data_IF_089428005214
#
_entry.id   IF_089428005214
#
_cell.length_a   1.000
_cell.length_b   1.000
_cell.length_c   1.000
_cell.angle_alpha   90.00
_cell.angle_beta   90.00
_cell.angle_gamma   90.00
#
_symmetry.space_group_name_H-M   'P 1'
#
loop_
_entity.id
_entity.type
_entity.pdbx_description
1 polymer ?
#
# COMPACT_ATOMS: atom_id res chain seq x y z
N UNK A 1 76.14 4.16 -66.72
CA UNK A 1 74.38 4.04 -67.35
C UNK A 1 73.72 4.78 -66.59
N UNK A 2 72.99 5.64 -67.45
CA UNK A 2 72.08 6.58 -67.02
C UNK A 2 70.95 5.79 -66.04
N UNK A 3 69.80 6.53 -65.51
CA UNK A 3 70.18 7.76 -64.59
C UNK A 3 68.90 7.96 -63.66
N UNK A 4 68.45 9.11 -62.72
CA UNK A 4 68.73 10.12 -61.81
C UNK A 4 68.61 10.68 -60.83
N UNK A 5 67.63 11.61 -60.69
CA UNK A 5 67.44 12.30 -59.49
C UNK A 5 65.95 13.26 -59.34
N UNK A 6 65.87 14.10 -58.47
CA UNK A 6 65.00 13.08 -56.88
C UNK A 6 63.17 13.28 -56.26
N UNK A 7 63.22 13.39 -55.18
CA UNK A 7 62.27 14.42 -54.77
C UNK A 7 60.91 13.58 -53.52
N UNK A 8 60.94 14.13 -52.58
CA UNK A 8 59.50 14.68 -51.64
C UNK A 8 58.33 13.56 -51.52
N UNK A 9 58.57 12.91 -50.55
CA UNK A 9 57.03 12.39 -50.12
C UNK A 9 56.16 13.11 -49.22
N UNK A 10 54.88 13.26 -50.09
CA UNK A 10 53.91 13.86 -49.08
C UNK A 10 52.83 12.29 -48.87
N UNK A 11 52.16 11.75 -48.30
CA UNK A 11 51.65 10.89 -48.34
C UNK A 11 49.60 11.17 -48.34
N UNK A 12 48.95 10.30 -48.67
CA UNK A 12 48.00 10.79 -49.67
C UNK A 12 46.76 9.61 -48.84
N UNK A 13 45.18 9.82 -48.42
CA UNK A 13 44.53 8.91 -48.01
C UNK A 13 44.27 8.23 -49.22
N UNK A 14 43.93 7.05 -48.21
CA UNK A 14 43.44 5.62 -48.94
C UNK A 14 42.09 5.17 -48.47
N UNK A 15 40.79 5.42 -49.22
CA UNK A 15 39.62 5.12 -48.70
C UNK A 15 39.48 3.53 -48.91
N UNK A 16 39.31 3.28 -47.21
CA UNK A 16 38.74 1.97 -47.26
C UNK A 16 37.47 1.65 -47.38
N UNK A 17 36.77 0.83 -48.65
CA UNK A 17 35.64 0.69 -49.18
C UNK A 17 34.52 0.49 -47.59
N UNK A 18 33.17 1.18 -47.52
CA UNK A 18 32.62 0.77 -46.74
C UNK A 18 31.78 -0.54 -47.28
N UNK A 19 31.65 -1.26 -46.43
CA UNK A 19 30.80 -2.38 -46.91
C UNK A 19 29.18 -2.25 -46.44
N UNK A 20 28.10 -2.05 -47.04
CA UNK A 20 26.64 -1.75 -46.65
C UNK A 20 26.57 -2.53 -45.73
N UNK A 21 26.05 -1.87 -44.07
CA UNK A 21 25.81 -3.09 -43.46
C UNK A 21 24.29 -3.05 -43.82
N UNK A 22 23.55 -4.34 -43.38
CA UNK A 22 22.32 -4.99 -44.05
C UNK A 22 21.23 -4.19 -43.22
N UNK A 23 20.41 -3.25 -43.89
CA UNK A 23 19.65 -3.09 -42.76
C UNK A 23 18.54 -3.77 -42.59
N UNK A 24 19.16 -4.40 -41.18
CA UNK A 24 17.78 -5.25 -40.95
C UNK A 24 16.37 -4.51 -40.56
N UNK A 25 15.46 -4.77 -41.39
CA UNK A 25 14.22 -4.69 -41.50
C UNK A 25 13.52 -4.59 -40.01
N UNK A 26 13.57 -3.45 -39.27
CA UNK A 26 12.22 -3.69 -37.95
C UNK A 26 11.14 -4.04 -38.61
N UNK A 27 10.57 -4.13 -39.08
CA UNK A 27 9.08 -4.16 -39.52
C UNK A 27 8.46 -5.37 -38.94
N UNK A 28 8.80 -5.47 -37.68
CA UNK A 28 7.69 -6.21 -36.57
C UNK A 28 5.82 -5.78 -37.06
N UNK A 29 5.37 -6.49 -36.78
CA UNK A 29 3.66 -5.79 -37.10
C UNK A 29 3.69 -5.39 -35.75
N UNK A 30 3.28 -4.03 -35.65
CA UNK A 30 2.74 -3.15 -35.01
C UNK A 30 1.19 -3.35 -34.59
N UNK A 31 1.12 -3.99 -32.79
CA UNK A 31 0.38 -4.15 -32.66
C UNK A 31 -0.85 -3.49 -32.37
N UNK A 32 -2.06 -3.31 -32.29
CA UNK A 32 -3.07 -2.30 -31.89
C UNK A 32 -4.31 -3.13 -31.04
N UNK A 33 -4.83 -1.65 -30.35
CA UNK A 33 -6.46 -2.43 -29.88
C UNK A 33 -7.10 -2.70 -30.63
N UNK A 34 -7.97 -4.04 -29.73
CA UNK A 34 -8.63 -4.89 -30.20
C UNK A 34 -8.01 -6.27 -30.80
N UNK A 35 -6.36 -6.46 -31.06
CA UNK A 35 -5.72 -7.91 -31.06
C UNK A 35 -5.58 -8.65 -30.06
N UNK A 36 -5.75 -9.78 -30.53
CA UNK A 36 -5.23 -11.20 -29.61
C UNK A 36 -3.59 -11.59 -30.14
N UNK A 37 -3.17 -12.10 -29.01
CA UNK A 37 -1.37 -11.85 -28.90
C UNK A 37 -1.26 -13.43 -28.22
N UNK A 38 -0.32 -14.18 -28.38
CA UNK A 38 0.20 -14.85 -27.29
C UNK A 38 1.14 -13.93 -26.62
N UNK A 39 1.18 -14.31 -25.54
CA UNK A 39 2.05 -13.44 -24.22
C UNK A 39 2.48 -14.61 -23.11
N UNK A 40 4.02 -14.49 -23.30
CA UNK A 40 4.80 -14.91 -21.94
C UNK A 40 4.71 -13.89 -20.89
N UNK A 41 4.51 -14.40 -19.43
CA UNK A 41 4.45 -13.42 -18.09
C UNK A 41 5.37 -14.23 -17.54
N UNK A 42 6.70 -13.01 -17.13
CA UNK A 42 7.43 -13.17 -16.41
C UNK A 42 7.62 -11.66 -15.31
N UNK A 43 7.42 -10.90 -15.24
CA UNK A 43 7.49 -10.00 -14.93
C UNK A 43 6.04 -9.48 -14.05
N UNK A 44 5.91 -8.46 -12.68
CA UNK A 44 5.20 -8.61 -11.58
C UNK A 44 4.92 -7.14 -11.63
N UNK A 45 3.94 -6.41 -11.56
CA UNK A 45 3.25 -5.16 -11.32
C UNK A 45 2.76 -4.62 -9.76
N UNK A 46 3.12 -3.50 -9.71
CA UNK A 46 2.45 -2.87 -8.03
C UNK A 46 0.88 -2.92 -8.83
N UNK A 47 -0.03 -3.29 -8.22
CA UNK A 47 -1.47 -3.49 -8.50
C UNK A 47 -2.42 -4.90 -9.18
N UNK A 48 -1.15 -6.01 -9.28
CA UNK A 48 -1.46 -7.27 -9.38
C UNK A 48 -1.78 -7.53 -10.90
N UNK A 49 -1.30 -6.84 -11.21
CA UNK A 49 -0.93 -7.57 -12.82
C UNK A 49 0.26 -8.50 -13.23
N UNK A 50 0.62 -8.84 -13.75
CA UNK A 50 1.32 -10.09 -14.43
C UNK A 50 1.79 -9.02 -15.77
N UNK A 51 3.68 -9.00 -15.90
CA UNK A 51 3.47 -8.42 -17.40
C UNK A 51 4.69 -9.21 -17.81
N UNK A 52 4.18 -8.81 -19.52
CA UNK A 52 5.11 -9.72 -20.44
C UNK A 52 5.49 -8.57 -21.28
N UNK A 53 5.80 -8.71 -22.64
CA UNK A 53 6.45 -8.12 -23.79
C UNK A 53 5.87 -8.27 -25.19
N UNK A 54 5.08 -7.61 -25.73
CA UNK A 54 4.69 -7.46 -27.05
C UNK A 54 5.84 -7.24 -27.96
N UNK A 55 5.55 -7.83 -29.41
CA UNK A 55 6.65 -8.24 -30.20
C UNK A 55 7.93 -6.91 -30.19
N UNK A 56 7.46 -6.13 -30.33
CA UNK A 56 8.25 -4.99 -30.31
C UNK A 56 8.95 -4.49 -29.08
N UNK A 57 8.78 -5.43 -27.98
CA UNK A 57 9.40 -5.22 -27.14
C UNK A 57 9.01 -4.33 -25.79
N UNK A 58 7.69 -3.58 -26.19
CA UNK A 58 7.13 -2.87 -25.29
C UNK A 58 6.21 -3.53 -24.00
N UNK A 59 6.33 -3.55 -22.75
CA UNK A 59 5.64 -4.07 -22.08
C UNK A 59 4.13 -3.95 -22.05
N UNK A 60 3.88 -5.10 -21.56
CA UNK A 60 1.91 -5.59 -21.51
C UNK A 60 1.65 -5.76 -20.05
N UNK A 61 0.76 -4.82 -19.63
CA UNK A 61 0.17 -5.89 -18.06
C UNK A 61 -0.49 -6.18 -18.34
N UNK A 62 -1.34 -7.41 -17.96
CA UNK A 62 -2.44 -8.53 -18.16
C UNK A 62 -2.67 -8.88 -16.60
N UNK A 63 -4.03 -8.37 -16.17
CA UNK A 63 -4.72 -8.70 -15.02
C UNK A 63 -4.96 -9.90 -15.14
N UNK A 64 -5.43 -10.80 -13.83
CA UNK A 64 -5.71 -11.84 -13.77
C UNK A 64 -4.93 -13.13 -14.41
N UNK A 65 -3.83 -13.20 -14.64
CA UNK A 65 -2.92 -13.32 -14.97
C UNK A 65 -1.54 -13.82 -13.87
N UNK A 66 -0.71 -14.56 -14.11
CA UNK A 66 0.54 -14.46 -13.09
C UNK A 66 2.11 -15.10 -14.05
N UNK A 67 3.12 -14.42 -12.74
CA UNK A 67 4.26 -15.05 -13.37
C UNK A 67 4.58 -16.35 -13.82
N UNK A 68 4.87 -16.74 -14.70
CA UNK A 68 5.15 -18.29 -15.44
C UNK A 68 4.39 -18.48 -16.53
N UNK A 69 3.51 -17.89 -16.94
CA UNK A 69 2.02 -18.13 -17.80
C UNK A 69 2.35 -17.90 -18.92
N UNK A 70 1.87 -18.61 -19.77
CA UNK A 70 1.79 -18.52 -21.38
C UNK A 70 0.54 -17.98 -21.55
N UNK A 71 -0.31 -17.24 -22.60
CA UNK A 71 -1.78 -16.45 -22.16
C UNK A 71 -1.78 -15.95 -23.62
N UNK A 72 -3.31 -16.60 -24.28
CA UNK A 72 -4.12 -15.27 -25.60
C UNK A 72 -4.62 -14.11 -24.43
N UNK A 73 -4.29 -13.15 -24.87
CA UNK A 73 -4.61 -11.90 -24.41
C UNK A 73 -5.04 -10.97 -25.69
N UNK A 74 -6.16 -9.83 -24.92
CA UNK A 74 -7.06 -9.31 -25.86
C UNK A 74 -6.01 -7.62 -25.66
N UNK A 75 -5.19 -7.25 -26.22
CA UNK A 75 -4.94 -5.74 -26.40
C UNK A 75 -6.10 -4.75 -25.79
N UNK A 76 -6.33 -3.72 -24.60
CA UNK A 76 -7.58 -3.02 -24.21
C UNK A 76 -7.56 -1.93 -24.60
N UNK A 77 -5.75 -1.33 -24.30
CA UNK A 77 -5.58 -0.15 -24.03
C UNK A 77 -3.90 -0.09 -24.58
N UNK A 78 -3.50 0.69 -25.36
CA UNK A 78 -1.73 0.99 -25.65
C UNK A 78 -1.55 2.42 -26.16
N UNK A 79 -0.45 2.63 -25.15
CA UNK A 79 0.08 3.95 -24.97
C UNK A 79 1.41 4.16 -25.31
N UNK A 80 2.35 4.75 -25.52
CA UNK A 80 3.55 5.57 -25.56
C UNK A 80 4.71 4.58 -25.47
N UNK A 81 4.66 3.78 -24.12
CA UNK A 81 5.61 2.92 -23.17
C UNK A 81 5.25 1.68 -23.01
N UNK A 82 4.02 1.51 -22.97
CA UNK A 82 3.34 0.37 -22.59
C UNK A 82 1.70 0.17 -22.71
N UNK A 83 1.42 -1.42 -22.81
CA UNK A 83 0.14 -1.66 -22.92
C UNK A 83 -0.66 -2.22 -21.92
N UNK A 84 -2.08 -2.40 -22.04
CA UNK A 84 -2.78 -3.36 -21.39
C UNK A 84 -3.30 -4.19 -21.80
N UNK A 85 -3.37 -5.42 -21.64
CA UNK A 85 -4.56 -6.74 -22.40
C UNK A 85 -5.49 -7.23 -21.17
N UNK A 86 -6.74 -7.98 -21.79
CA UNK A 86 -7.69 -8.64 -21.15
C UNK A 86 -7.25 -10.34 -21.23
N UNK A 87 -6.94 -10.81 -20.54
CA UNK A 87 -6.98 -12.10 -20.04
C UNK A 87 -8.00 -13.06 -20.95
N UNK A 88 -7.76 -13.54 -22.09
CA UNK A 88 -8.58 -14.26 -23.07
C UNK A 88 -8.66 -16.39 -22.21
N UNK A 89 -7.41 -16.54 -22.05
CA UNK A 89 -7.40 -17.70 -22.35
C UNK A 89 -5.71 -18.11 -21.96
N UNK A 90 -5.87 -19.07 -20.74
CA UNK A 90 -4.42 -19.41 -19.92
C UNK A 90 -4.20 -20.78 -21.23
N UNK A 91 -2.93 -20.57 -21.90
CA UNK A 91 -2.19 -21.64 -22.28
C UNK A 91 -1.26 -22.71 -21.77
N UNK A 92 -0.77 -21.84 -20.49
CA UNK A 92 0.21 -22.95 -20.17
C UNK A 92 0.35 -22.09 -18.41
N UNK A 93 -0.55 -22.70 -17.73
CA UNK A 93 -0.90 -21.72 -16.50
C UNK A 93 0.45 -22.36 -15.44
N UNK A 94 0.18 -21.36 -14.08
CA UNK A 94 1.21 -21.17 -13.37
C UNK A 94 0.92 -22.51 -12.65
N UNK A 95 2.01 -23.31 -12.08
CA UNK A 95 1.34 -24.03 -10.76
C UNK A 95 0.93 -23.61 -9.25
N UNK A 96 0.96 -22.04 -9.44
CA UNK A 96 0.53 -21.46 -8.19
C UNK A 96 -1.04 -21.09 -8.89
N UNK A 97 -1.59 -21.05 -9.91
CA UNK A 97 -2.70 -20.56 -10.27
C UNK A 97 -3.92 -21.94 -9.37
N UNK A 98 -4.44 -21.12 -9.09
CA UNK A 98 -6.01 -21.82 -8.18
C UNK A 98 -7.18 -21.20 -9.00
N UNK A 99 -8.49 -21.69 -8.76
CA UNK A 99 -10.02 -21.25 -9.07
C UNK A 99 -10.70 -20.43 -8.35
N UNK A 100 -10.70 -18.89 -8.41
CA UNK A 100 -11.08 -18.02 -7.74
C UNK A 100 -12.08 -18.54 -6.84
N UNK A 101 -12.66 -18.49 -5.41
CA UNK A 101 -13.41 -19.03 -4.66
C UNK A 101 -14.83 -17.65 -4.39
N UNK A 102 -14.67 -16.75 -4.67
CA UNK A 102 -15.42 -15.33 -5.12
C UNK A 102 -16.37 -15.82 -6.53
N UNK A 103 -17.63 -15.51 -6.23
CA UNK A 103 -18.65 -15.68 -7.78
C UNK A 103 -18.09 -14.13 -8.26
N UNK A 104 -17.67 -12.89 -7.91
CA UNK A 104 -17.82 -11.77 -7.90
C UNK A 104 -16.40 -11.44 -8.87
N UNK A 105 -15.43 -12.66 -8.19
CA UNK A 105 -13.96 -12.21 -8.99
C UNK A 105 -14.38 -12.43 -10.72
N UNK A 106 -13.44 -11.58 -11.17
CA UNK A 106 -12.87 -11.90 -12.59
C UNK A 106 -13.01 -10.38 -13.40
N UNK A 107 -12.55 -10.49 -14.46
CA UNK A 107 -13.13 -9.02 -15.39
C UNK A 107 -14.24 -8.45 -16.07
N UNK A 108 -14.40 -7.59 -15.75
CA UNK A 108 -15.43 -6.86 -15.78
C UNK A 108 -16.70 -6.90 -14.45
N UNK A 109 -16.00 -7.41 -13.38
CA UNK A 109 -16.70 -7.88 -11.90
C UNK A 109 -16.31 -6.97 -10.91
N UNK A 110 -16.60 -7.60 -9.57
CA UNK A 110 -16.15 -6.56 -8.23
C UNK A 110 -14.70 -6.41 -8.20
N UNK A 111 -14.00 -5.11 -8.66
CA UNK A 111 -12.79 -4.31 -8.21
C UNK A 111 -12.34 -4.86 -7.10
N UNK A 112 -12.86 -5.17 -5.68
CA UNK A 112 -12.46 -5.25 -4.69
C UNK A 112 -11.31 -6.44 -4.78
N UNK A 113 -10.83 -7.19 -5.28
CA UNK A 113 -9.82 -8.16 -4.76
C UNK A 113 -9.06 -8.61 -6.30
N UNK A 114 -8.20 -8.93 -6.40
CA UNK A 114 -7.05 -9.09 -7.67
C UNK A 114 -5.96 -10.36 -8.01
N UNK A 115 -6.15 -10.88 -6.40
CA UNK A 115 -5.49 -11.98 -6.48
C UNK A 115 -5.43 -13.55 -6.22
N UNK A 116 -7.26 -13.67 -6.15
CA UNK A 116 -8.05 -14.44 -6.05
C UNK A 116 -7.84 -15.72 -6.93
N UNK A 117 -7.18 -15.84 -8.20
CA UNK A 117 -6.72 -16.77 -9.42
C UNK A 117 -5.45 -17.27 -8.56
N UNK A 118 -4.55 -16.53 -7.52
CA UNK A 118 -3.51 -17.04 -7.10
C UNK A 118 -3.51 -17.97 -5.84
N UNK A 119 -2.65 -18.91 -5.64
CA UNK A 119 -2.88 -19.75 -4.44
C UNK A 119 -1.97 -18.88 -3.20
N UNK A 120 -2.83 -18.73 -2.55
CA UNK A 120 -2.66 -17.45 -1.08
C UNK A 120 -1.00 -17.79 -0.97
N UNK A 121 -0.20 -18.58 -0.54
CA UNK A 121 1.29 -18.40 -0.22
C UNK A 121 2.33 -17.68 -1.20
N UNK A 122 1.65 -17.88 -2.47
CA UNK A 122 2.09 -17.28 -3.62
C UNK A 122 1.74 -15.78 -3.73
N UNK A 123 0.69 -15.40 -3.18
CA UNK A 123 0.47 -14.04 -2.94
C UNK A 123 1.47 -13.23 -2.25
N UNK A 124 1.75 -13.88 -1.10
CA UNK A 124 2.67 -13.27 -0.12
C UNK A 124 4.12 -13.03 -0.85
N UNK A 125 4.48 -14.00 -1.80
CA UNK A 125 5.90 -13.98 -2.39
C UNK A 125 5.56 -13.01 -3.65
N UNK A 126 4.41 -12.76 -4.21
CA UNK A 126 4.41 -11.65 -4.75
C UNK A 126 4.29 -10.22 -4.36
N UNK A 127 3.12 -9.99 -3.14
CA UNK A 127 3.33 -8.87 -2.70
C UNK A 127 5.34 -8.41 -2.12
N UNK A 128 6.11 -9.84 -1.65
CA UNK A 128 6.92 -9.13 -1.15
C UNK A 128 8.01 -8.83 -2.39
N UNK A 129 7.90 -9.46 -3.73
CA UNK A 129 8.45 -9.36 -5.34
C UNK A 129 8.74 -7.66 -5.12
N UNK A 130 7.10 -7.05 -5.05
CA UNK A 130 6.55 -5.52 -5.60
C UNK A 130 7.49 -5.20 -4.28
N UNK A 131 7.43 -5.00 -3.33
CA UNK A 131 8.09 -4.49 -2.13
C UNK A 131 9.50 -3.88 -2.73
N UNK A 132 10.43 -4.97 -2.98
CA UNK A 132 11.69 -5.13 -3.40
C UNK A 132 11.86 -4.36 -4.53
N UNK A 133 10.98 -4.40 -6.22
CA UNK A 133 11.06 -4.20 -7.34
C UNK A 133 10.75 -2.15 -6.65
N UNK A 134 10.31 -1.97 -5.47
CA UNK A 134 10.08 -0.28 -5.75
C UNK A 134 11.29 -0.01 -5.21
N UNK A 135 11.77 -0.55 -3.82
CA UNK A 135 13.02 0.13 -3.31
C UNK A 135 14.12 0.15 -4.15
N UNK A 136 14.39 -1.21 -4.86
CA UNK A 136 15.57 -0.77 -5.88
C UNK A 136 15.21 -0.14 -7.22
N UNK A 137 14.03 0.21 -7.46
CA UNK A 137 13.89 0.81 -8.92
C UNK A 137 13.41 2.79 -8.68
N UNK A 138 12.44 2.41 -7.43
CA UNK A 138 12.12 4.05 -6.94
C UNK A 138 13.32 4.46 -6.00
N UNK A 139 13.24 4.02 -4.94
CA UNK A 139 13.94 4.12 -3.88
C UNK A 139 15.40 4.24 -4.28
N UNK A 140 15.82 3.61 -4.80
CA UNK A 140 17.15 3.40 -5.17
C UNK A 140 18.47 2.83 -4.17
N UNK A 141 17.44 2.01 -3.24
CA UNK A 141 18.05 0.86 -2.54
C UNK A 141 18.58 -0.43 -3.71
N UNK A 142 20.42 -0.33 -3.63
CA UNK A 142 20.87 -1.32 -4.62
C UNK A 142 20.69 -2.53 -3.99
N UNK A 143 20.95 -2.90 -3.15
CA UNK A 143 21.10 -3.93 -2.35
C UNK A 143 19.95 -4.28 -0.96
N UNK A 144 18.33 -4.12 -1.13
CA UNK A 144 17.30 -4.01 -0.12
C UNK A 144 17.27 -5.04 0.51
N UNK A 145 17.31 -4.58 2.29
CA UNK A 145 17.15 -5.81 3.05
C UNK A 145 16.02 -7.22 2.64
N UNK A 146 16.51 -7.98 3.32
CA UNK A 146 15.37 -9.41 3.30
C UNK A 146 13.88 -8.95 3.15
N UNK A 147 13.33 -8.76 2.52
CA UNK A 147 11.76 -8.87 2.47
C UNK A 147 11.01 -10.16 2.66
N UNK A 148 10.04 -10.20 3.66
CA UNK A 148 9.15 -11.71 3.91
C UNK A 148 8.09 -10.65 4.15
N UNK A 149 7.20 -11.11 3.65
CA UNK A 149 5.30 -10.65 4.09
C UNK A 149 4.82 -11.74 4.41
N UNK A 150 4.31 -11.48 5.86
CA UNK A 150 3.61 -12.88 6.55
C UNK A 150 2.43 -12.39 6.60
N UNK A 151 1.52 -13.54 6.71
CA UNK A 151 -0.26 -13.14 6.42
C UNK A 151 -0.48 -12.84 7.93
N UNK A 152 -1.86 -12.05 8.09
CA UNK A 152 -2.47 -12.25 9.37
C UNK A 152 -2.87 -13.38 10.09
N UNK A 153 -3.06 -13.66 11.24
CA UNK A 153 -3.63 -14.54 12.05
C UNK A 153 -4.56 -15.01 11.82
N UNK A 154 -5.23 -16.00 11.88
CA UNK A 154 -6.63 -16.77 12.23
C UNK A 154 -7.36 -16.07 11.34
N UNK A 155 -7.83 -15.20 10.06
CA UNK A 155 -8.86 -14.67 9.62
C UNK A 155 -7.97 -14.33 8.28
N UNK A 156 -6.30 -14.82 6.99
CA UNK A 156 -5.93 -14.46 6.39
C UNK A 156 -6.30 -15.94 5.67
N UNK A 157 -6.75 -16.10 4.63
CA UNK A 157 -6.69 -14.69 3.38
C UNK A 157 -8.70 -13.86 3.31
N UNK A 158 -9.07 -14.53 4.22
CA UNK A 158 -10.87 -14.13 4.04
C UNK A 158 -11.31 -14.22 5.48
N UNK A 159 -12.45 -13.38 5.54
CA UNK A 159 -13.23 -13.28 7.13
C UNK A 159 -12.46 -12.18 7.40
N UNK A 160 -11.29 -11.16 7.45
CA UNK A 160 -10.65 -10.63 8.21
C UNK A 160 -11.21 -8.81 8.26
N UNK A 161 -12.05 -8.63 7.66
CA UNK A 161 -12.75 -7.25 7.45
C UNK A 161 -13.74 -7.07 8.30
N UNK A 162 -13.86 -6.34 9.55
CA UNK A 162 -15.34 -5.90 10.41
C UNK A 162 -15.48 -4.44 10.04
N UNK A 163 -15.18 -4.14 8.71
CA UNK A 163 -16.18 -3.03 8.15
C UNK A 163 -15.51 -3.13 6.40
N UNK A 164 -16.50 -2.23 6.28
CA UNK A 164 -16.83 -1.71 4.77
C UNK A 164 -17.30 -0.62 3.94
N UNK A 165 -17.03 0.15 2.93
CA UNK A 165 -17.49 1.26 2.30
C UNK A 165 -18.03 0.42 0.99
N UNK A 166 -19.24 0.27 0.93
CA UNK A 166 -20.15 0.29 0.13
C UNK A 166 -20.68 1.25 -1.00
N UNK A 167 -20.18 1.12 -2.38
CA UNK A 167 -20.68 1.97 -3.34
C UNK A 167 -22.66 1.31 -3.88
N UNK A 168 -23.32 2.28 -3.50
CA UNK A 168 -24.95 2.65 -4.57
C UNK A 168 -24.32 2.46 -5.72
N UNK A 169 -25.23 1.51 -6.30
CA UNK A 169 -25.85 1.28 -7.58
C UNK A 169 -26.63 2.31 -8.25
N UNK A 170 -27.26 2.61 -9.41
CA UNK A 170 -28.37 3.47 -9.80
C UNK A 170 -29.96 2.94 -8.74
N UNK A 171 -30.13 1.28 -9.26
CA UNK A 171 -31.18 0.89 -8.77
C UNK A 171 -31.72 0.94 -7.00
N UNK A 172 -30.21 1.47 -6.44
CA UNK A 172 -30.29 1.43 -5.11
C UNK A 172 -29.14 0.62 -4.08
N UNK A 173 -28.93 -0.47 -5.50
CA UNK A 173 -28.21 -1.99 -4.92
C UNK A 173 -26.90 -1.78 -3.66
N UNK A 174 -26.25 -2.43 -2.97
CA UNK A 174 -25.02 -2.36 -2.57
C UNK A 174 -24.26 -2.74 -2.96
N UNK A 175 -22.98 -2.45 -3.79
CA UNK A 175 -21.66 -3.12 -4.34
C UNK A 175 -20.48 -2.36 -3.70
N UNK A 176 -19.74 -3.31 -4.76
CA UNK A 176 -18.09 -2.18 -4.93
C UNK A 176 -18.04 -2.12 -6.43
N UNK A 177 -17.19 -0.75 -6.96
CA UNK A 177 -17.03 -0.48 -7.89
C UNK A 177 -16.13 -1.43 -8.87
N UNK A 178 -16.50 -1.76 -9.99
CA UNK A 178 -15.51 -2.57 -11.05
C UNK A 178 -14.18 -1.99 -11.46
N UNK A 179 -13.46 -3.09 -11.67
CA UNK A 179 -12.08 -2.66 -11.81
C UNK A 179 -11.95 -2.04 -12.90
N UNK A 180 -11.33 -0.66 -12.97
CA UNK A 180 -11.14 -0.03 -13.78
C UNK A 180 -12.20 1.04 -14.21
N UNK A 181 -13.32 1.03 -13.51
CA UNK A 181 -14.66 1.48 -13.58
C UNK A 181 -15.18 2.54 -12.60
N UNK A 182 -16.09 3.48 -12.55
CA UNK A 182 -16.87 4.05 -11.51
C UNK A 182 -18.18 3.15 -11.60
N UNK A 183 -18.74 2.47 -12.34
CA UNK A 183 -19.57 1.56 -11.83
C UNK A 183 -19.88 0.66 -11.22
N UNK A 184 -20.71 0.15 -10.40
CA UNK A 184 -21.02 -0.65 -9.34
C UNK A 184 -21.34 -2.09 -10.19
N UNK A 185 -21.09 -2.94 -9.28
CA UNK A 185 -21.29 -4.48 -9.70
C UNK A 185 -21.87 -4.79 -7.93
N UNK A 186 -23.23 -5.08 -7.92
CA UNK A 186 -24.24 -5.25 -6.89
C UNK A 186 -23.54 -6.53 -6.51
N UNK A 187 -23.21 -6.98 -4.87
CA UNK A 187 -23.02 -7.96 -4.19
C UNK A 187 -23.83 -8.21 -2.83
N UNK A 188 -24.39 -9.30 -2.65
CA UNK A 188 -25.15 -10.29 -1.37
C UNK A 188 -24.35 -10.65 -0.40
N UNK A 189 -22.77 -10.89 -0.96
CA UNK A 189 -21.95 -11.12 -0.02
C UNK A 189 -20.62 -11.16 -0.47
N UNK A 190 -19.39 -10.89 0.46
CA UNK A 190 -18.19 -10.77 0.39
C UNK A 190 -17.41 -11.67 0.86
N UNK A 191 -16.78 -12.42 0.27
CA UNK A 191 -15.73 -13.32 1.51
C UNK A 191 -14.32 -12.66 2.42
N UNK A 192 -14.32 -11.51 1.89
CA UNK A 192 -13.40 -10.67 2.92
C UNK A 192 -13.80 -10.10 4.33
N UNK A 193 -15.11 -10.16 4.35
CA UNK A 193 -15.69 -9.58 5.36
C UNK A 193 -16.08 -10.48 6.54
N UNK A 194 -16.37 -10.27 7.79
CA UNK A 194 -16.55 -11.11 9.17
C UNK A 194 -17.93 -11.16 9.09
N UNK A 195 -18.38 -12.60 9.74
CA UNK A 195 -19.73 -12.70 9.91
C UNK A 195 -20.68 -11.23 10.44
N UNK A 196 -19.79 -10.61 11.44
CA UNK A 196 -21.30 -9.99 11.78
C UNK A 196 -21.26 -8.31 10.91
N UNK A 197 -20.42 -7.97 10.27
CA UNK A 197 -20.15 -7.41 9.16
C UNK A 197 -20.90 -7.52 7.56
N UNK A 198 -21.17 -9.13 7.35
CA UNK A 198 -22.10 -9.65 6.53
C UNK A 198 -23.28 -9.64 6.99
N UNK A 199 -23.60 -9.91 8.09
CA UNK A 199 -24.82 -9.95 8.87
C UNK A 199 -25.34 -8.24 8.99
N UNK A 200 -24.39 -7.08 9.43
CA UNK A 200 -24.81 -5.96 9.05
C UNK A 200 -25.05 -5.19 7.44
N UNK A 201 -24.20 -5.89 6.60
CA UNK A 201 -24.71 -5.83 5.18
C UNK A 201 -26.20 -6.07 4.81
N UNK A 202 -26.61 -7.53 5.23
CA UNK A 202 -27.63 -7.89 5.00
C UNK A 202 -29.14 -7.32 6.28
N UNK A 203 -28.57 -6.62 6.97
CA UNK A 203 -29.84 -6.38 7.84
C UNK A 203 -29.70 -4.38 7.25
N UNK A 204 -28.75 -3.93 6.40
CA UNK A 204 -29.14 -2.84 5.58
C UNK A 204 -29.73 -3.02 4.67
N UNK A 205 -29.54 -4.19 3.95
CA UNK A 205 -30.15 -4.08 2.77
C UNK A 205 -29.89 -3.58 1.77
N UNK A 206 -30.71 -2.95 0.49
CA UNK A 206 -30.77 -2.30 -0.60
C UNK A 206 -32.19 -1.72 -0.72
N UNK A 207 -31.49 -0.39 -1.96
CA UNK A 207 -32.65 0.31 -2.01
C UNK A 207 -32.29 1.95 -1.73
N UNK A 208 -30.95 2.42 -1.56
CA UNK A 208 -30.15 3.34 -1.40
C UNK A 208 -30.05 4.43 -2.29
N UNK A 209 -30.81 4.58 -3.14
CA UNK A 209 -31.10 5.10 -4.27
C UNK A 209 -30.88 6.83 -3.65
N UNK A 210 -29.82 6.96 -4.19
CA UNK A 210 -29.41 8.97 -4.48
C UNK A 210 -27.97 9.17 -3.15
N UNK A 211 -28.34 7.98 -2.38
CA UNK A 211 -26.47 8.15 -1.65
C UNK A 211 -25.36 7.52 -2.41
N UNK A 212 -24.23 8.09 -1.91
CA UNK A 212 -23.29 7.33 -2.75
C UNK A 212 -22.00 6.07 -2.76
N UNK A 213 -22.57 6.19 -1.14
CA UNK A 213 -21.60 5.17 -0.65
C UNK A 213 -22.54 4.70 0.88
N UNK A 214 -22.04 3.15 1.22
CA UNK A 214 -22.70 3.31 2.81
C UNK A 214 -21.33 2.52 3.36
N UNK A 215 -20.95 3.05 4.45
CA UNK A 215 -20.36 2.18 5.47
C UNK A 215 -20.98 1.22 6.41
N UNK A 216 -20.43 0.51 6.70
CA UNK A 216 -20.79 -0.99 7.46
C UNK A 216 -19.67 -0.77 8.57
N UNK A 217 -19.71 -0.98 9.64
CA UNK A 217 -18.63 -1.19 10.71
C UNK A 217 -19.08 -2.09 11.94
N UNK A 218 -18.65 -3.32 12.53
CA UNK A 218 -18.73 -4.32 13.59
C UNK A 218 -17.68 -3.78 14.31
N UNK A 219 -17.97 -3.44 15.84
CA UNK A 219 -17.04 -3.78 16.63
C UNK A 219 -17.83 -4.94 17.87
N UNK A 220 -17.10 -5.05 19.26
CA UNK A 220 -16.96 -5.57 19.74
C UNK A 220 -18.07 -5.89 20.97
N UNK A 221 -19.02 -4.69 20.85
CA UNK A 221 -20.35 -3.80 21.72
C UNK A 221 -21.10 -3.39 20.62
N UNK A 222 -21.15 -3.32 19.70
CA UNK A 222 -22.23 -2.90 18.83
C UNK A 222 -21.92 -2.92 17.09
N UNK A 223 -22.64 -2.26 16.16
CA UNK A 223 -22.62 -2.57 14.90
C UNK A 223 -23.13 -1.00 14.25
N UNK A 224 -22.14 -0.42 13.14
CA UNK A 224 -22.87 0.99 12.98
C UNK A 224 -23.03 0.99 11.24
N UNK A 225 -23.67 1.82 10.95
CA UNK A 225 -24.17 1.88 9.58
C UNK A 225 -23.95 3.83 9.46
N UNK A 226 -22.66 3.89 8.38
CA UNK A 226 -22.25 5.54 8.17
C UNK A 226 -22.67 5.76 7.09
N UNK A 227 -23.86 6.45 6.59
CA UNK A 227 -24.43 7.18 5.17
C UNK A 227 -23.36 8.42 4.63
N UNK A 228 -22.97 8.04 3.42
CA UNK A 228 -22.15 9.08 2.77
C UNK A 228 -23.18 9.42 1.29
N UNK A 229 -23.83 10.55 1.91
CA UNK A 229 -24.70 11.08 0.79
C UNK A 229 -24.95 11.38 -0.17
N UNK A 230 -24.80 11.41 -1.48
CA UNK A 230 -25.10 11.68 -2.78
C UNK A 230 -26.19 13.11 -3.36
N UNK A 231 -25.57 12.91 -4.52
CA UNK A 231 -26.92 14.42 -5.22
C UNK A 231 -28.35 13.99 -4.64
N UNK A 232 -28.74 13.13 -4.23
CA UNK A 232 -30.28 12.77 -4.16
C UNK A 232 -30.41 12.50 -2.67
N UNK A 233 -31.78 12.75 -2.19
CA UNK A 233 -32.11 12.76 -0.69
C UNK A 233 -31.69 11.20 -0.11
N UNK A 234 -31.35 11.92 1.08
CA UNK A 234 -31.19 10.97 1.88
C UNK A 234 -32.20 9.56 2.08
N UNK A 235 -32.32 8.25 1.92
CA UNK A 235 -33.97 7.66 2.62
C UNK A 235 -33.66 7.27 3.71
N UNK A 236 -35.00 6.82 4.53
CA UNK A 236 -35.25 6.39 6.22
C UNK A 236 -34.05 5.40 5.88
N UNK A 237 -33.09 5.84 7.42
CA UNK A 237 -32.71 4.31 7.42
C UNK A 237 -33.31 3.30 8.14
N UNK A 238 -32.58 1.51 7.71
CA UNK A 238 -33.21 0.30 8.17
C UNK A 238 -33.52 0.57 9.55
N UNK A 239 -34.55 0.11 9.86
CA UNK A 239 -35.01 -0.44 11.18
C UNK A 239 -34.22 -1.78 11.58
N UNK A 240 -33.22 -1.36 13.03
CA UNK A 240 -32.68 -3.10 13.25
C UNK A 240 -31.35 -2.29 14.79
N UNK A 241 -31.14 -3.28 15.31
CA UNK A 241 -29.88 -2.93 17.03
C UNK A 241 -28.61 -2.75 16.08
N UNK A 242 -28.36 -1.21 15.19
CA UNK A 242 -27.41 -0.96 14.75
C UNK A 242 -27.29 0.78 15.06
N UNK A 243 -26.27 1.42 15.56
CA UNK A 243 -26.39 2.99 15.34
C UNK A 243 -26.45 3.15 13.76
N UNK A 244 -26.75 4.44 13.46
CA UNK A 244 -26.77 5.27 12.40
C UNK A 244 -26.12 6.32 12.27
N UNK A 245 -25.16 6.92 11.55
CA UNK A 245 -24.68 8.16 11.11
C UNK A 245 -24.79 8.74 9.77
N UNK A 246 -24.93 10.04 9.62
CA UNK A 246 -24.66 10.61 8.69
C UNK A 246 -22.90 11.24 8.14
N UNK A 247 -22.58 10.48 7.39
CA UNK A 247 -21.21 11.84 7.07
C UNK A 247 -21.41 12.31 5.96
N UNK A 248 -21.95 13.64 5.68
CA UNK A 248 -21.90 14.43 4.80
C UNK A 248 -20.18 15.65 4.84
N UNK A 249 -19.97 16.68 5.48
CA UNK A 249 -19.92 17.65 5.60
C UNK A 249 -18.99 17.69 6.97
N UNK A 250 -17.69 17.66 7.61
CA UNK A 250 -17.07 17.90 8.91
C UNK A 250 -17.18 16.83 9.90
N UNK A 251 -17.98 16.92 10.62
CA UNK A 251 -18.11 15.58 11.89
C UNK A 251 -19.94 14.84 11.87
N UNK A 252 -19.51 13.26 11.29
CA UNK A 252 -20.65 12.79 11.36
C UNK A 252 -21.60 12.85 12.23
N UNK A 253 -23.48 13.36 11.74
CA UNK A 253 -24.25 13.43 12.57
C UNK A 253 -24.60 11.85 13.28
N UNK A 254 -25.13 11.99 14.30
CA UNK A 254 -25.36 10.17 14.66
C UNK A 254 -26.82 10.92 14.38
N UNK A 255 -27.74 9.66 13.97
CA UNK A 255 -29.26 9.65 13.72
C UNK A 255 -29.71 8.53 14.46
N UNK A 256 -28.60 7.73 15.21
CA UNK A 256 -29.45 6.52 15.91
C UNK A 256 -28.33 5.90 16.25
N UNK A 257 -28.24 6.08 18.24
CA UNK A 257 -26.99 5.22 18.92
C UNK A 257 -26.87 3.82 18.84
N UNK A 258 -25.62 3.36 18.65
CA UNK A 258 -24.24 3.91 19.08
C UNK A 258 -23.95 4.66 17.91
N UNK A 259 -23.32 5.45 18.23
CA UNK A 259 -22.27 6.59 17.40
C UNK A 259 -20.63 6.49 16.73
N UNK A 260 -21.14 5.13 17.51
CA UNK A 260 -19.36 4.64 17.84
C UNK A 260 -19.59 3.14 17.84
N UNK A 261 -18.03 2.28 18.04
CA UNK A 261 -18.22 1.14 18.28
C UNK A 261 -16.96 0.89 18.90
N UNK A 262 -16.68 -0.50 19.64
CA UNK A 262 -15.26 -0.80 20.32
C UNK A 262 -14.80 -1.63 19.57
N UNK A 263 -13.40 -1.30 19.13
CA UNK A 263 -12.46 -2.68 18.47
C UNK A 263 -11.60 -2.67 19.48
N UNK A 264 -11.27 -4.00 19.91
CA UNK A 264 -10.62 -4.89 20.63
C UNK A 264 -9.21 -5.36 20.10
N UNK A 265 -8.44 -4.65 20.39
CA UNK A 265 -7.04 -4.92 20.00
C UNK A 265 -6.27 -5.43 20.96
N UNK A 266 -5.67 -6.84 21.07
CA UNK A 266 -5.07 -7.44 22.01
C UNK A 266 -5.92 -7.45 23.02
N UNK A 267 -5.74 -6.93 24.21
CA UNK A 267 -6.19 -6.69 26.03
C UNK A 267 -7.04 -4.90 25.77
N UNK A 268 -6.70 -4.10 24.50
CA UNK A 268 -7.36 -2.98 24.82
C UNK A 268 -8.20 -3.05 23.99
N UNK A 269 -9.47 -2.12 24.52
CA UNK A 269 -10.60 -1.67 23.61
C UNK A 269 -10.33 -0.30 23.22
N UNK A 270 -10.45 0.17 22.00
CA UNK A 270 -10.23 1.20 21.18
C UNK A 270 -11.53 1.47 20.47
N UNK A 271 -12.17 2.83 21.09
CA UNK A 271 -13.53 3.67 20.72
C UNK A 271 -12.89 4.05 19.23
N UNK A 272 -14.15 3.82 18.45
CA UNK A 272 -13.95 4.33 16.48
C UNK A 272 -15.18 4.54 16.39
N UNK A 273 -15.19 5.87 15.98
CA UNK A 273 -16.72 6.60 15.80
C UNK A 273 -16.75 6.51 14.29
N UNK A 274 -18.39 7.23 14.09
CA UNK A 274 -18.88 7.21 12.06
C UNK A 274 -17.12 7.97 11.89
N UNK A 275 -17.31 7.48 10.66
CA UNK A 275 -16.04 8.27 9.53
C UNK A 275 -14.77 8.21 10.29
N UNK A 276 -14.04 7.94 11.32
CA UNK A 276 -12.79 7.40 11.44
C UNK A 276 -12.39 6.25 10.72
N UNK A 277 -10.96 6.45 10.42
CA UNK A 277 -10.22 5.34 10.41
C UNK A 277 -10.39 4.38 10.92
N UNK A 278 -10.16 2.81 10.89
CA UNK A 278 -9.51 1.99 11.54
C UNK A 278 -8.97 0.92 10.31
N UNK A 279 -7.84 0.16 11.06
CA UNK A 279 -6.90 -1.03 10.14
C UNK A 279 -8.59 -2.41 9.78
N UNK A 280 -7.73 -2.99 8.88
CA UNK A 280 -9.40 -4.02 8.34
C UNK A 280 -9.94 -4.53 9.33
N UNK A 281 -9.58 -5.18 10.21
CA UNK A 281 -10.27 -5.76 11.59
C UNK A 281 -8.92 -5.86 12.36
N UNK A 282 -9.80 -6.02 13.79
CA UNK A 282 -8.64 -6.26 14.97
C UNK A 282 -7.55 -7.42 14.90
N UNK A 283 -7.24 -8.14 14.22
CA UNK A 283 -6.38 -8.91 13.93
C UNK A 283 -5.16 -8.43 13.42
N UNK A 284 -5.72 -7.79 12.11
CA UNK A 284 -4.46 -6.84 11.32
C UNK A 284 -4.04 -5.61 12.17
N UNK A 285 -4.94 -5.13 13.14
CA UNK A 285 -4.33 -4.33 13.69
C UNK A 285 -3.50 -4.74 14.89
N UNK A 286 -3.54 -5.26 15.52
CA UNK A 286 -3.17 -6.59 16.45
C UNK A 286 -1.57 -7.00 16.17
N UNK A 287 -1.57 -7.56 14.45
CA UNK A 287 -0.17 -7.96 13.94
C UNK A 287 0.48 -6.65 13.24
N UNK A 288 -0.03 -5.39 12.97
CA UNK A 288 0.54 -4.78 12.82
C UNK A 288 1.17 -3.73 14.00
N UNK A 289 0.98 -3.77 15.24
CA UNK A 289 1.13 -3.07 16.42
C UNK A 289 2.58 -4.22 16.73
N UNK A 290 2.14 -5.14 16.80
CA UNK A 290 3.11 -5.75 17.35
C UNK A 290 4.69 -5.99 16.37
N UNK A 291 4.41 -5.42 15.19
CA UNK A 291 5.28 -5.31 14.30
C UNK A 291 6.26 -3.92 14.71
N UNK A 292 5.20 -3.06 14.69
CA UNK A 292 5.51 -1.39 14.82
C UNK A 292 6.27 -1.42 16.08
N UNK A 293 6.02 -1.93 17.17
CA UNK A 293 6.22 -1.81 18.90
C UNK A 293 7.61 -2.94 19.11
N UNK A 294 7.59 -4.21 17.97
CA UNK A 294 8.94 -4.59 17.85
C UNK A 294 9.92 -3.66 17.00
N UNK A 295 9.50 -3.39 15.78
CA UNK A 295 10.74 -2.09 15.24
C UNK A 295 10.89 -1.02 16.06
N UNK A 296 10.43 -0.82 16.96
CA UNK A 296 10.48 0.56 17.60
C UNK A 296 11.36 0.67 18.67
N UNK A 297 11.24 -0.62 19.65
CA UNK A 297 11.96 -0.88 20.31
C UNK A 297 12.72 -2.21 20.36
N UNK A 298 13.54 -2.84 19.86
CA UNK A 298 13.92 -3.92 19.50
C UNK A 298 14.65 -4.91 20.82
N UNK A 299 14.56 -4.34 22.15
CA UNK A 299 14.63 -5.07 23.24
C UNK A 299 13.57 -6.40 23.79
N UNK A 300 14.14 -7.44 24.29
CA UNK A 300 13.67 -8.44 24.71
C UNK A 300 13.44 -8.40 26.11
N UNK A 301 12.64 -8.53 27.25
CA UNK A 301 11.47 -7.75 26.50
C UNK A 301 11.43 -6.34 26.12
N UNK A 302 9.97 -6.14 25.18
CA UNK A 302 9.91 -4.89 25.04
C UNK A 302 10.06 -3.71 25.81
N UNK A 303 10.57 -2.58 25.79
CA UNK A 303 10.89 -1.42 27.22
C UNK A 303 11.00 0.09 26.46
N UNK A 304 10.49 0.74 26.38
CA UNK A 304 10.59 2.22 25.89
C UNK A 304 10.62 3.53 27.32
N UNK A 305 10.67 2.76 28.17
CA UNK A 305 10.60 3.76 29.97
C UNK A 305 11.42 5.09 29.53
N UNK A 306 11.13 6.32 29.46
CA UNK A 306 11.84 7.59 29.79
C UNK A 306 12.04 7.69 28.11
N UNK A 307 11.85 6.96 27.39
CA UNK A 307 12.05 7.71 25.56
C UNK A 307 10.50 8.30 25.24
N UNK A 308 10.90 9.60 24.29
CA UNK A 308 9.70 10.31 23.72
C UNK A 308 9.67 9.76 22.23
N UNK A 309 8.89 9.17 22.32
CA UNK A 309 8.20 8.77 20.92
C UNK A 309 7.32 9.64 20.00
N UNK A 310 7.34 9.93 18.92
CA UNK A 310 6.49 11.02 18.14
C UNK A 310 5.60 9.38 17.38
N UNK A 311 4.04 9.57 17.56
CA UNK A 311 3.28 8.83 16.61
C UNK A 311 2.80 10.06 15.41
N UNK A 312 2.57 10.08 14.02
CA UNK A 312 2.41 10.85 13.84
C UNK A 312 1.57 9.81 12.77
N UNK A 313 0.86 10.98 11.82
CA UNK A 313 -0.88 10.51 11.53
C UNK A 313 -1.69 9.24 12.31
N UNK A 314 -1.40 8.92 13.77
CA UNK A 314 -1.84 8.42 14.63
C UNK A 314 -3.35 8.03 14.61
N UNK A 315 -4.03 8.78 14.10
CA UNK A 315 -5.74 8.22 14.11
C UNK A 315 -5.98 8.26 15.44
N UNK A 316 -6.91 7.05 16.18
CA UNK A 316 -7.52 6.75 17.04
C UNK A 316 -6.79 6.22 18.12
N UNK A 317 -5.04 6.78 17.70
CA UNK A 317 -4.55 6.51 18.76
C UNK A 317 -4.03 4.63 19.25
N UNK A 318 -4.14 4.19 17.75
CA UNK A 318 -4.18 2.83 17.88
C UNK A 318 -2.25 2.30 18.54
N UNK A 319 -0.87 2.76 18.08
CA UNK A 319 0.12 3.04 18.05
C UNK A 319 0.51 3.42 19.25
N UNK A 320 0.03 4.51 19.86
CA UNK A 320 0.31 5.32 21.00
C UNK A 320 0.01 4.47 22.18
N UNK A 321 -1.27 4.07 22.09
CA UNK A 321 -1.63 3.23 23.50
C UNK A 321 -0.53 2.03 23.03
N UNK A 322 -0.08 1.24 22.93
CA UNK A 322 0.64 -0.15 22.93
C UNK A 322 2.12 0.70 23.54
N UNK A 323 2.86 1.99 22.66
CA UNK A 323 4.17 2.40 22.67
C UNK A 323 3.86 3.24 24.46
N UNK A 324 3.21 3.61 24.67
CA UNK A 324 3.16 4.31 26.30
C UNK A 324 2.67 3.08 27.28
N UNK A 325 2.03 2.37 26.72
CA UNK A 325 2.04 1.05 27.84
C UNK A 325 3.38 0.12 27.60
N UNK A 326 4.22 0.61 26.81
CA UNK A 326 5.50 -0.16 26.87
C UNK A 326 6.69 1.05 28.14
N UNK A 327 6.09 1.83 28.30
CA UNK A 327 6.48 2.90 29.00
C UNK A 327 7.39 4.82 28.50
N UNK A 328 6.82 4.46 27.07
CA UNK A 328 6.84 5.74 26.57
C UNK A 328 6.03 7.00 26.97
N UNK A 329 6.47 8.02 26.61
CA UNK A 329 6.03 9.46 26.62
C UNK A 329 5.50 9.82 24.95
N UNK A 330 4.37 9.98 24.61
CA UNK A 330 3.97 10.12 23.39
C UNK A 330 3.97 11.14 22.95
N UNK A 331 4.05 12.00 21.97
CA UNK A 331 3.53 13.00 21.09
C UNK A 331 2.59 12.12 19.91
N UNK A 332 1.22 12.54 19.67
CA UNK A 332 0.40 11.73 18.67
C UNK A 332 0.32 13.06 17.95
N UNK A 333 0.43 12.87 16.54
CA UNK A 333 -0.05 14.03 15.79
C UNK A 333 -1.28 13.43 14.68
N UNK A 334 -1.93 14.28 14.56
CA UNK A 334 -3.25 13.59 13.43
C UNK A 334 -3.99 15.10 13.07
N UNK A 335 -4.39 15.03 11.86
CA UNK A 335 -5.78 15.62 11.11
C UNK A 335 -6.79 15.79 11.40
N UNK A 336 -7.33 14.77 11.88
CA UNK A 336 -8.52 14.34 11.76
C UNK A 336 -9.22 14.52 13.60
N UNK A 337 -10.15 15.98 13.62
CA UNK A 337 -10.95 16.36 14.90
C UNK A 337 -11.29 14.78 15.33
N UNK A 338 -12.03 14.26 14.44
CA UNK A 338 -13.02 13.22 14.95
C UNK A 338 -11.58 12.02 15.27
N UNK A 339 -10.99 11.77 14.64
CA UNK A 339 -10.29 10.85 15.30
C UNK A 339 -9.41 11.16 16.29
N UNK A 340 -8.80 12.65 16.64
CA UNK A 340 -8.53 12.85 17.94
C UNK A 340 -9.14 12.99 18.94
N UNK A 341 -10.38 13.12 18.78
CA UNK A 341 -11.95 13.24 19.74
C UNK A 341 -11.51 11.53 20.12
N UNK A 342 -11.69 10.80 19.21
CA UNK A 342 -11.42 9.01 19.69
C UNK A 342 -10.29 9.06 20.92
N UNK A 343 -9.10 9.47 19.76
CA UNK A 343 -7.97 9.46 20.53
C UNK A 343 -8.02 9.59 21.93
N UNK A 344 -8.18 10.97 22.29
CA UNK A 344 -8.46 11.34 23.98
C UNK A 344 -8.96 10.56 24.63
N UNK A 345 -10.08 9.92 24.21
CA UNK A 345 -10.90 8.94 25.10
C UNK A 345 -10.34 7.90 25.13
N UNK A 346 -9.53 7.19 23.70
CA UNK A 346 -8.91 6.02 24.38
C UNK A 346 -7.50 6.18 24.76
N UNK A 347 -6.59 7.27 25.11
CA UNK A 347 -5.64 7.68 25.77
C UNK A 347 -5.75 8.42 26.97
N UNK A 348 -6.67 8.61 27.46
CA UNK A 348 -7.10 8.94 28.87
C UNK A 348 -6.37 8.92 29.88
N UNK A 349 -5.82 7.56 30.36
CA UNK A 349 -5.19 7.00 31.66
C UNK A 349 -3.49 6.75 31.06
N UNK A 350 -2.91 7.37 29.69
CA UNK A 350 -1.83 7.05 29.42
C UNK A 350 -1.19 7.99 28.95
N UNK A 351 0.34 8.53 29.25
CA UNK A 351 1.16 9.10 28.68
C UNK A 351 1.39 10.02 27.60
N UNK A 352 0.42 10.41 26.55
CA UNK A 352 0.29 10.95 25.69
C UNK A 352 -0.19 12.13 25.18
N UNK A 353 0.22 13.15 24.44
CA UNK A 353 0.35 14.49 24.42
C UNK A 353 -0.77 14.13 22.69
N UNK A 354 -1.68 14.56 22.84
CA UNK A 354 -2.87 14.42 21.56
C UNK A 354 -3.29 15.69 21.05
N UNK A 355 -2.35 15.76 19.91
CA UNK A 355 -2.19 16.99 19.09
C UNK A 355 -2.95 16.93 17.70
N UNK A 356 -3.89 18.02 17.45
CA UNK A 356 -4.67 18.12 16.11
C UNK A 356 -4.39 19.01 15.02
N UNK A 357 -3.48 18.26 14.21
CA UNK A 357 -3.08 19.35 12.94
C UNK A 357 -2.46 18.53 11.82
N UNK A 358 -2.65 18.81 10.48
CA UNK A 358 -1.17 18.46 9.64
C UNK A 358 0.05 18.53 10.11
N UNK A 359 0.44 17.01 10.45
CA UNK A 359 2.49 17.04 10.26
C UNK A 359 2.76 17.53 9.74
N UNK A 360 2.59 18.40 8.42
CA UNK A 360 3.68 19.10 7.73
C UNK A 360 3.57 20.36 8.60
N UNK A 361 2.49 20.55 9.10
CA UNK A 361 2.33 22.16 10.04
C UNK A 361 3.03 22.37 11.17
N UNK A 362 2.83 21.39 11.74
CA UNK A 362 3.92 21.51 13.10
C UNK A 362 5.06 20.67 13.25
N UNK A 363 5.86 20.00 12.07
CA UNK A 363 7.28 19.64 11.95
C UNK A 363 8.53 21.04 12.95
N UNK A 364 8.50 21.79 13.00
CA UNK A 364 9.35 22.91 13.13
C UNK A 364 8.80 22.94 14.94
N UNK A 365 7.59 22.48 15.52
CA UNK A 365 7.21 22.36 17.06
C UNK A 365 7.88 21.33 17.71
N UNK A 366 7.69 20.38 16.86
CA UNK A 366 8.16 19.13 17.36
C UNK A 366 10.03 19.32 17.67
N UNK A 367 10.50 18.42 18.73
CA UNK A 367 11.89 18.52 19.51
C UNK A 367 12.10 17.21 20.20
N UNK A 368 13.26 16.76 20.51
CA UNK A 368 13.86 16.16 21.82
C UNK A 368 12.90 14.41 21.65
N UNK A 369 13.33 14.16 20.38
CA UNK A 369 12.52 12.70 20.08
C UNK A 369 13.59 11.89 19.89
N UNK A 370 13.43 10.29 20.76
CA UNK A 370 14.39 9.37 20.62
C UNK A 370 13.79 8.37 19.95
N UNK A 371 12.27 8.05 19.62
CA UNK A 371 11.96 7.17 18.42
C UNK A 371 10.90 8.09 17.43
N UNK A 372 10.64 8.02 16.25
CA UNK A 372 9.74 7.90 15.27
C UNK A 372 8.74 7.19 14.79
N UNK A 373 7.73 6.84 14.99
CA UNK A 373 6.62 6.41 14.07
C UNK A 373 5.72 7.25 13.41
N UNK A 374 5.11 6.65 12.10
CA UNK A 374 4.64 7.30 11.29
C UNK A 374 4.04 6.26 10.06
N UNK A 375 2.70 6.64 10.04
CA UNK A 375 1.36 5.70 9.23
C UNK A 375 0.81 7.10 8.12
N UNK A 376 1.86 7.10 7.18
CA UNK A 376 1.13 8.10 6.41
C UNK A 376 0.00 7.65 5.12
N UNK A 377 -0.84 8.55 4.59
CA UNK A 377 -1.74 8.31 3.65
C UNK A 377 -0.86 7.48 2.51
N UNK A 378 -1.40 7.23 1.51
CA UNK A 378 -1.21 6.85 0.32
C UNK A 378 -0.22 7.54 -0.75
N UNK A 379 -0.11 8.84 -0.64
CA UNK A 379 0.91 9.55 -1.16
C UNK A 379 2.19 9.38 -1.04
N UNK A 380 2.41 8.79 0.44
CA UNK A 380 3.51 9.12 1.48
C UNK A 380 3.19 10.57 1.93
N UNK A 381 4.66 10.31 3.43
CA UNK A 381 4.91 11.29 4.13
C UNK A 381 5.37 12.42 2.92
N UNK A 382 6.14 12.22 2.18
CA UNK A 382 6.66 13.33 0.93
C UNK A 382 8.11 13.61 1.94
N UNK A 383 9.03 14.25 0.55
CA UNK A 383 10.20 14.59 0.93
C UNK A 383 10.58 15.69 2.00
N UNK A 384 9.96 16.69 1.93
CA UNK A 384 10.13 17.53 2.94
C UNK A 384 9.94 17.34 4.44
N UNK A 385 8.33 16.47 4.82
CA UNK A 385 8.35 15.80 6.04
C UNK A 385 9.58 14.76 6.25
N UNK A 386 9.90 14.31 5.75
CA UNK A 386 11.36 13.25 5.19
C UNK A 386 12.52 13.61 5.71
N UNK A 387 12.97 14.95 5.18
CA UNK A 387 14.23 15.49 5.60
C UNK A 387 13.93 16.71 7.16
N UNK A 388 12.53 16.94 7.73
CA UNK A 388 12.17 17.41 9.15
C UNK A 388 12.54 16.28 10.45
N UNK A 389 12.14 15.05 9.80
CA UNK A 389 12.31 14.11 10.65
C UNK A 389 13.55 13.55 10.76
N UNK A 390 14.57 13.68 9.87
CA UNK A 390 15.82 13.36 9.58
C UNK A 390 16.60 14.25 10.23
N UNK A 391 16.05 15.93 10.76
CA UNK A 391 16.66 16.67 11.47
C UNK A 391 16.41 16.49 13.04
N UNK A 392 15.41 15.65 13.51
CA UNK A 392 15.18 15.17 14.13
C UNK A 392 15.91 14.69 15.59
N UNK A 393 17.03 13.71 14.38
CA UNK A 393 17.96 13.31 14.91
C UNK A 393 17.61 11.86 15.23
N UNK A 394 16.60 11.33 15.80
CA UNK A 394 16.42 10.16 16.16
C UNK A 394 17.03 8.84 15.93
N UNK A 395 17.40 8.12 17.40
CA UNK A 395 17.93 7.07 17.18
C UNK A 395 17.03 5.98 16.50
N UNK A 396 15.63 5.98 15.90
CA UNK A 396 15.07 5.22 14.95
C UNK A 396 14.07 5.85 14.35
N UNK A 397 13.63 5.64 13.38
CA UNK A 397 11.94 6.21 12.91
C UNK A 397 11.78 4.65 12.07
N UNK A 398 10.06 4.34 12.07
CA UNK A 398 9.63 3.37 11.90
C UNK A 398 8.45 3.47 11.23
N UNK A 399 8.49 3.35 9.81
CA UNK A 399 7.86 3.80 8.71
C UNK A 399 6.63 3.03 8.32
N UNK A 400 5.49 3.20 8.79
CA UNK A 400 4.72 2.00 8.19
C UNK A 400 3.44 2.62 6.81
N UNK A 401 3.47 1.46 5.84
CA UNK A 401 3.28 2.36 4.07
C UNK A 401 2.58 1.04 3.70
N UNK A 402 1.07 1.19 3.10
CA UNK A 402 0.19 0.63 2.23
C UNK A 402 0.48 0.57 0.84
N UNK A 403 1.22 1.92 0.54
CA UNK A 403 1.60 1.92 -0.57
C UNK A 403 3.48 1.64 -1.16
N UNK A 404 3.44 0.50 -1.76
CA UNK A 404 5.12 0.69 -1.86
C UNK A 404 5.85 1.18 -2.75
N UNK A 405 5.18 2.01 -3.46
CA UNK A 405 5.96 3.11 -4.78
C UNK A 405 6.18 4.62 -3.01
N UNK A 406 4.70 4.85 -2.52
CA UNK A 406 5.37 5.97 -1.44
C UNK A 406 6.57 5.54 -0.91
N UNK A 407 6.22 4.49 -0.01
CA UNK A 407 7.30 3.49 1.03
C UNK A 407 8.50 4.04 0.09
N UNK A 408 8.85 3.81 -1.32
CA UNK A 408 10.33 3.82 -1.77
C UNK A 408 10.52 5.47 -2.31
N UNK A 409 9.82 6.19 -2.37
CA UNK A 409 9.80 7.66 -2.61
C UNK A 409 10.13 8.17 -1.35
N UNK A 410 9.98 7.74 -0.46
CA UNK A 410 9.71 8.41 0.78
C UNK A 410 11.49 7.63 1.99
N UNK A 411 11.80 6.49 1.39
CA UNK A 411 12.79 5.68 1.81
C UNK A 411 14.29 6.80 1.18
N UNK A 412 14.32 6.67 0.24
CA UNK A 412 14.83 7.76 -0.84
C UNK A 412 15.21 8.69 -0.78
N UNK A 413 14.04 10.00 -0.15
CA UNK A 413 14.50 10.98 0.63
C UNK A 413 15.52 11.14 2.42
N UNK A 414 14.80 10.01 3.40
CA UNK A 414 15.53 9.48 4.36
C UNK A 414 16.92 8.79 4.22
N UNK A 415 17.38 8.37 3.05
CA UNK A 415 18.36 7.87 2.41
C UNK A 415 19.53 9.16 2.73
N UNK A 416 18.94 10.21 1.45
CA UNK A 416 19.70 11.28 1.11
C UNK A 416 19.89 12.35 2.49
N UNK A 417 19.50 12.31 3.28
CA UNK A 417 19.49 12.84 5.01
C UNK A 417 20.05 12.35 5.84
N UNK A 418 20.57 11.17 5.21
CA UNK A 418 21.76 10.47 6.29
C UNK A 418 21.32 9.22 7.28
N UNK A 419 19.83 9.02 6.83
CA UNK A 419 19.63 7.53 7.50
C UNK A 419 19.47 6.53 6.53
N UNK A 420 19.85 5.13 7.41
CA UNK A 420 20.27 4.05 6.54
C UNK A 420 18.71 3.30 6.99
N UNK A 421 18.42 2.34 5.70
CA UNK A 421 17.09 1.21 5.67
C UNK A 421 17.88 -0.01 6.55
N UNK A 422 17.16 -0.26 7.75
CA UNK A 422 17.79 -1.37 8.88
C UNK A 422 17.32 -2.29 8.03
N UNK A 423 15.58 -2.22 7.59
CA UNK A 423 14.71 -3.34 7.61
C UNK A 423 13.54 -3.24 6.93
N UNK A 424 12.74 -4.38 6.93
CA UNK A 424 11.49 -4.30 5.83
C UNK A 424 10.79 -5.48 6.41
N UNK A 425 9.32 -4.97 6.85
CA UNK A 425 8.74 -6.34 6.67
C UNK A 425 7.18 -6.34 6.41
N UNK A 426 6.85 -7.04 5.64
CA UNK A 426 5.35 -6.94 4.90
C UNK A 426 4.39 -7.48 6.11
N UNK A 427 3.50 -7.49 6.19
CA UNK A 427 2.11 -7.87 6.47
C UNK A 427 1.23 -7.79 5.61
N UNK A 428 0.95 -8.73 5.20
CA UNK A 428 -0.46 -8.92 4.68
C UNK A 428 -2.01 -9.15 5.42
N UNK A 429 -2.07 -7.90 5.37
CA UNK A 429 -3.21 -7.85 6.29
C UNK A 429 -4.86 -7.26 5.38
N UNK A 430 -4.93 -7.81 4.21
CA UNK A 430 -5.03 -7.42 2.98
C UNK A 430 -5.48 -8.72 1.97
N UNK A 431 -5.47 -9.64 2.05
CA UNK A 431 -5.63 -11.30 1.58
C UNK A 431 -6.55 -11.33 0.40
N UNK A 432 -6.35 -11.57 -0.41
CA UNK A 432 -7.00 -11.55 -2.16
C UNK A 432 -7.11 -10.23 -2.79
N UNK A 433 -6.24 -8.97 -2.22
CA UNK A 433 -5.92 -7.88 -2.85
C UNK A 433 -4.78 -7.61 -2.77
N UNK A 434 -3.67 -7.14 -4.59
CA UNK A 434 -3.05 -6.68 -4.50
C UNK A 434 -2.04 -6.17 -3.32
N UNK A 435 -2.44 -5.11 -2.51
CA UNK A 435 -2.32 -4.05 -1.39
C UNK A 435 -1.38 -5.31 -0.44
N UNK A 436 -0.42 -4.42 0.24
CA UNK A 436 0.44 -4.96 1.38
C UNK A 436 0.87 -4.16 2.42
N UNK A 437 1.29 -4.16 3.56
CA UNK A 437 1.47 -3.51 4.21
C UNK A 437 2.50 -3.45 4.64
N UNK A 438 3.25 -2.63 5.09
CA UNK A 438 4.79 -2.63 5.17
C UNK A 438 5.54 -1.65 5.98
N UNK A 439 6.34 -2.09 7.45
CA UNK A 439 7.09 -1.76 8.15
C UNK A 439 8.31 -1.75 8.09
N UNK A 440 9.00 -0.64 7.65
CA UNK A 440 10.53 -0.19 7.15
C UNK A 440 10.99 0.43 8.39
N UNK A 441 12.48 0.02 9.09
CA UNK A 441 12.88 0.75 10.11
C UNK A 441 14.24 1.40 9.41
N UNK A 442 14.37 2.53 9.90
CA UNK A 442 15.31 3.54 9.38
C UNK A 442 16.04 3.70 10.74
N UNK A 443 17.42 3.77 10.60
CA UNK A 443 18.43 4.60 11.83
C UNK A 443 19.77 5.07 11.22
N UNK A 444 20.26 6.01 11.74
CA UNK A 444 21.24 7.20 11.51
C UNK A 444 22.24 6.07 11.14
N UNK A 445 22.77 6.91 10.05
CA UNK A 445 24.27 6.27 9.88
C UNK A 445 25.40 6.40 10.71
N UNK A 446 25.76 5.22 11.42
CA UNK A 446 26.78 5.15 12.45
C UNK A 446 28.42 6.12 11.95
N UNK A 447 28.78 7.13 12.62
CA UNK A 447 29.97 8.19 11.97
C UNK A 447 31.51 6.99 12.11
N UNK A 448 31.06 6.35 12.70
CA UNK A 448 32.26 5.28 13.20
C UNK A 448 32.73 4.16 11.84
N UNK A 449 32.01 4.18 10.86
CA UNK A 449 32.48 4.12 9.40
C UNK A 449 33.35 4.78 8.31
N UNK A 450 33.39 5.89 8.77
CA UNK A 450 33.83 6.56 7.97
C UNK A 450 35.71 6.70 7.83
N UNK A 451 35.98 6.95 9.07
CA UNK A 451 37.13 6.69 9.16
C UNK A 451 38.54 5.73 8.51
N UNK A 452 38.21 4.90 8.41
CA UNK A 452 38.47 3.15 7.75
C UNK A 452 38.97 3.60 6.27
N UNK A 453 38.07 4.48 5.36
CA UNK A 453 38.41 4.41 4.01
C UNK A 453 39.21 5.62 3.62
N UNK A 454 39.67 6.65 4.45
CA UNK A 454 40.68 7.68 3.98
C UNK A 454 41.90 7.47 4.78
N UNK A 455 42.31 6.62 5.37
CA UNK A 455 43.46 6.64 6.34
C UNK A 455 44.43 5.55 5.42
N UNK A 456 44.06 5.29 4.39
CA UNK A 456 44.98 4.48 3.49
C UNK A 456 45.06 4.98 2.29
N UNK A 457 45.09 6.20 1.99
CA UNK A 457 45.96 6.94 1.05
C UNK A 457 46.90 7.85 1.17
N UNK A 458 47.13 8.20 2.41
CA UNK A 458 48.79 8.87 3.03
C UNK A 458 49.36 8.19 3.73
N UNK A 459 50.87 7.64 3.12
CA UNK A 459 51.67 7.09 4.40
C UNK A 459 52.94 6.03 4.13
N UNK A 460 53.57 5.85 3.05
CA UNK A 460 54.61 5.11 2.08
C UNK A 460 54.97 4.80 0.53
#
# INVERSE_FOLDING_TARGET
MTAASPLTALCGHEHRRVIPSDNVSTDQPRTAAGDLITLSLDGWAHGGEAVGRLPEGMACFVAHALPGETVTARISEKKKRWARAELVEVLEASPHRVDPPCPYYGPDRCGGCQLQHAAPPHQLELKARVLREQLIRIGRVEDPPAIVVDPVPDAWPQGYRTWARMAVAPDGALGFRRAGSHDVHPIDHCLLMTDDAAALRNDAGDGWSGVDEVGLMAGTDGRLLTIHPGTGGVPAAPEGSFGVALQATGAPAVLREPGAVTMRVHDVDLRVSAGAFFQAGPAAAAALVDLVVAAASPADPIDLTGMHVLDLYGGVGLFSTFLARAGARVTLVESSEQATADARDNLADLDVTVVTADVADVMDELADVDVVVLDPPRSGAGPDVCRALAALHPDRLVYVACDPAALARDTKALLAEGMQLASVRGLDVFGHTAHVEAVATFLPVSVAAIDDSTAGAEGQ
#
